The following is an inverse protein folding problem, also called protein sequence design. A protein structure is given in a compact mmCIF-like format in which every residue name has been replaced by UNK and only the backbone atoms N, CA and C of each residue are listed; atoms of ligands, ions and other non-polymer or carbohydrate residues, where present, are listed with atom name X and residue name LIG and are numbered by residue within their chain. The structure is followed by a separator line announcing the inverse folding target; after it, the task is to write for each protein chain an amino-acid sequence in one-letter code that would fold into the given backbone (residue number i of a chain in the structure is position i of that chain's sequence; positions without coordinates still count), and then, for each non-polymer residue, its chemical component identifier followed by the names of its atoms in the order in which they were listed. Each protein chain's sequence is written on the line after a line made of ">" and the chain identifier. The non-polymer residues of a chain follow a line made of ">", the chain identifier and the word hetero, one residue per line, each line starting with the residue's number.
data_IF_494510458772
#
_entry.id   IF_494510458772
#
_cell.length_a   1.000
_cell.length_b   1.000
_cell.length_c   1.000
_cell.angle_alpha   90.00
_cell.angle_beta   90.00
_cell.angle_gamma   90.00
#
_symmetry.space_group_name_H-M   'P 1'
#
loop_
_entity.id
_entity.type
_entity.pdbx_description
1 polymer ?
#
# COMPACT_ATOMS: atom_id res chain seq x y z
N UNK A 1 -2.14 17.25 -16.33
CA UNK A 1 -1.10 16.83 -14.99
C UNK A 1 -1.54 17.58 -13.58
N UNK A 2 -1.80 16.74 -12.48
CA UNK A 2 -2.31 17.52 -11.24
C UNK A 2 -1.18 18.49 -10.97
N UNK A 3 0.01 18.49 -11.57
CA UNK A 3 1.57 19.94 -11.48
C UNK A 3 1.15 21.09 -12.83
N UNK A 4 0.40 20.68 -13.27
CA UNK A 4 0.10 21.84 -14.33
C UNK A 4 -1.49 22.90 -13.87
N UNK A 5 -2.03 21.98 -13.32
CA UNK A 5 -3.46 22.88 -12.60
C UNK A 5 -3.40 23.55 -11.70
N UNK A 6 -2.54 23.92 -11.11
CA UNK A 6 -1.93 24.85 -9.76
C UNK A 6 -2.47 24.76 -8.35
N UNK A 7 -3.54 23.87 -8.08
CA UNK A 7 -4.34 23.45 -6.82
C UNK A 7 -3.78 22.60 -6.08
N UNK A 8 -2.47 22.22 -6.12
CA UNK A 8 -1.97 21.06 -5.31
C UNK A 8 -2.78 19.59 -5.35
N UNK A 9 -2.27 18.60 -4.68
CA UNK A 9 -2.99 17.35 -4.81
C UNK A 9 -2.58 16.41 -3.45
N UNK A 10 -2.88 15.52 -3.40
CA UNK A 10 -2.21 13.92 -3.25
C UNK A 10 -2.25 12.93 -4.22
N UNK A 11 -1.22 12.42 -4.18
CA UNK A 11 -0.85 10.93 -4.54
C UNK A 11 -0.98 9.80 -4.01
N UNK A 12 -1.67 8.83 -4.19
CA UNK A 12 -1.12 7.59 -3.22
C UNK A 12 -1.08 6.48 -4.13
N UNK A 13 -0.07 5.67 -3.63
CA UNK A 13 0.44 4.62 -4.23
C UNK A 13 0.25 3.91 -3.79
N UNK A 14 -0.03 2.55 -4.25
CA UNK A 14 -0.65 1.15 -4.26
C UNK A 14 1.02 0.11 -4.02
N UNK A 15 1.81 -0.02 -3.36
CA UNK A 15 2.39 -0.78 -3.24
C UNK A 15 2.31 -2.28 -2.57
N UNK A 16 2.60 -2.99 -1.26
CA UNK A 16 2.86 -4.58 -0.59
C UNK A 16 3.45 -4.43 -0.15
N UNK A 17 3.78 -5.21 1.44
CA UNK A 17 4.31 -5.40 1.97
C UNK A 17 5.91 -6.70 1.49
N UNK A 18 5.18 -7.25 0.39
CA UNK A 18 6.32 -8.20 -0.23
C UNK A 18 7.19 -7.28 -1.06
N UNK A 19 7.23 -5.60 -1.12
CA UNK A 19 8.33 -5.02 -1.50
C UNK A 19 9.54 -5.40 -0.45
N UNK A 20 9.54 -5.97 0.37
CA UNK A 20 10.60 -6.12 1.39
C UNK A 20 11.11 -7.57 0.47
N UNK A 21 10.50 -8.60 -0.47
CA UNK A 21 10.99 -9.68 -0.21
C UNK A 21 9.85 -10.69 -0.42
N UNK A 22 9.48 -11.77 -1.14
CA UNK A 22 8.51 -12.29 -1.04
C UNK A 22 9.42 -13.85 -1.41
N UNK A 23 9.02 -14.58 -1.28
CA UNK A 23 9.79 -15.96 -2.19
C UNK A 23 8.66 -16.65 -2.95
N UNK A 24 9.17 -16.95 -4.52
CA UNK A 24 8.44 -16.82 -5.68
C UNK A 24 8.20 -15.51 -6.42
N UNK A 25 8.40 -14.39 -5.40
CA UNK A 25 7.96 -13.22 -5.94
C UNK A 25 8.83 -12.07 -6.33
N UNK A 26 9.95 -12.27 -7.06
CA UNK A 26 11.32 -11.07 -7.24
C UNK A 26 10.77 -10.70 -8.02
N UNK A 27 10.30 -10.25 -8.90
CA UNK A 27 9.61 -9.93 -10.11
C UNK A 27 8.44 -8.87 -9.51
N UNK A 28 7.70 -9.10 -8.61
CA UNK A 28 6.30 -8.20 -8.27
C UNK A 28 7.22 -7.81 -6.43
N UNK A 29 8.08 -8.30 -6.03
CA UNK A 29 8.83 -7.60 -4.95
C UNK A 29 9.41 -6.31 -5.77
N UNK A 30 10.71 -6.54 -6.41
CA UNK A 30 11.16 -5.12 -7.48
C UNK A 30 10.39 -4.38 -7.92
N UNK A 31 9.30 -4.81 -8.26
CA UNK A 31 7.85 -3.50 -8.49
C UNK A 31 7.75 -2.45 -7.39
N UNK A 32 7.09 -3.33 -6.69
CA UNK A 32 6.19 -2.84 -5.32
C UNK A 32 7.98 -1.98 -4.99
N UNK A 33 8.94 -2.40 -4.17
CA UNK A 33 10.08 -2.18 -3.89
C UNK A 33 10.36 -0.78 -4.13
N UNK A 34 10.17 -0.42 -5.81
CA UNK A 34 10.08 0.46 -6.80
C UNK A 34 9.48 1.45 -6.72
N UNK A 35 7.84 1.02 -6.52
CA UNK A 35 6.63 1.76 -5.91
C UNK A 35 6.67 3.04 -4.80
N UNK A 36 7.55 1.96 -3.95
CA UNK A 36 7.63 2.92 -2.16
C UNK A 36 8.57 3.30 -2.35
N UNK A 37 9.92 3.46 -3.31
CA UNK A 37 10.86 4.18 -3.62
C UNK A 37 10.51 5.80 -4.28
N UNK A 38 9.81 5.67 -5.10
CA UNK A 38 9.11 6.45 -5.76
C UNK A 38 8.27 7.51 -5.32
N UNK A 39 7.35 6.94 -3.60
CA UNK A 39 6.52 7.56 -2.84
C UNK A 39 7.78 8.64 -2.15
N UNK A 40 8.91 7.83 -1.86
CA UNK A 40 9.48 8.90 -1.06
C UNK A 40 10.35 10.36 -1.88
N UNK A 41 10.69 9.72 -3.20
CA UNK A 41 11.56 10.51 -4.19
C UNK A 41 10.39 12.12 -4.83
N UNK A 42 9.04 11.22 -4.94
CA UNK A 42 7.99 12.38 -5.69
C UNK A 42 7.61 13.17 -4.37
N UNK A 43 7.91 12.97 -3.06
CA UNK A 43 7.20 13.88 -1.87
C UNK A 43 8.18 14.99 -1.53
N UNK A 44 9.28 14.58 -2.43
CA UNK A 44 10.19 16.05 -2.70
C UNK A 44 10.26 16.29 -3.43
N UNK A 45 10.38 15.86 -4.34
CA UNK A 45 10.20 16.74 -5.92
C UNK A 45 8.90 17.33 -6.06
N UNK A 46 7.78 17.00 -5.65
CA UNK A 46 6.92 17.28 -5.96
C UNK A 46 5.83 18.36 -5.14
N UNK A 47 6.60 18.30 -3.76
CA UNK A 47 6.13 19.26 -2.60
C UNK A 47 6.06 20.96 -2.99
N UNK A 48 7.10 21.25 -4.17
CA UNK A 48 6.81 22.57 -4.44
C UNK A 48 5.83 22.60 -5.55
N UNK A 49 4.86 22.15 -5.69
CA UNK A 49 3.59 22.25 -6.45
C UNK A 49 2.40 21.94 -5.78
N UNK A 50 2.86 21.70 -4.43
CA UNK A 50 1.84 21.99 -3.17
C UNK A 50 1.00 20.42 -3.42
N UNK A 51 1.80 19.03 -4.15
CA UNK A 51 1.45 18.23 -4.16
C UNK A 51 2.51 16.99 -3.24
N UNK A 52 1.51 15.88 -1.76
CA UNK A 52 1.99 15.38 -1.37
C UNK A 52 1.88 13.90 -1.82
N UNK A 53 2.56 13.12 -1.53
CA UNK A 53 2.98 11.53 -2.21
C UNK A 53 2.84 10.89 -1.07
N UNK A 54 1.82 9.98 -0.58
CA UNK A 54 1.96 9.27 0.48
C UNK A 54 2.01 7.55 -0.44
N UNK A 55 1.94 6.26 0.01
CA UNK A 55 1.52 4.74 -0.13
C UNK A 55 0.93 4.43 0.95
N UNK A 56 0.34 3.26 0.49
CA UNK A 56 0.10 1.98 1.35
C UNK A 56 1.10 0.76 0.71
N UNK A 57 1.06 0.17 1.99
CA UNK A 57 1.39 -1.12 0.93
C UNK A 57 0.97 -2.51 2.09
N UNK A 58 -0.25 -3.05 1.67
CA UNK A 58 -0.97 -3.99 1.79
C UNK A 58 -0.53 -5.40 2.18
N UNK A 59 -1.21 -6.07 3.08
CA UNK A 59 -1.07 -7.43 3.09
C UNK A 59 -1.75 -8.14 2.76
N UNK A 60 -2.01 -9.31 2.89
CA UNK A 60 -3.12 -9.90 2.23
C UNK A 60 -4.74 -9.87 2.37
N UNK A 61 -5.50 -9.44 1.12
CA UNK A 61 -6.44 -8.56 1.38
C UNK A 61 -7.96 -9.94 0.68
N UNK A 62 -9.23 -9.49 1.64
CA UNK A 62 -10.17 -10.17 0.51
C UNK A 62 -10.38 -9.51 -0.46
N UNK A 63 -10.29 -10.62 -1.68
CA UNK A 63 -10.69 -10.18 -2.90
C UNK A 63 -10.80 -11.56 -4.13
N UNK A 64 -10.93 -10.99 -5.26
CA UNK A 64 -11.52 -12.37 -6.22
C UNK A 64 -10.78 -13.52 -6.43
N UNK A 65 -9.14 -12.66 -6.58
CA UNK A 65 -8.06 -13.26 -6.64
C UNK A 65 -7.50 -14.29 -5.45
N UNK A 66 -7.83 -13.44 -4.12
CA UNK A 66 -7.98 -14.70 -2.97
C UNK A 66 -8.71 -15.95 -3.04
N UNK A 67 -9.97 -15.07 -3.32
CA UNK A 67 -11.39 -15.92 -3.20
C UNK A 67 -11.18 -17.52 -4.10
N UNK A 68 -9.92 -17.32 -5.04
CA UNK A 68 -9.78 -18.46 -5.94
C UNK A 68 -8.84 -19.81 -5.37
N UNK A 69 -7.67 -18.46 -4.21
CA UNK A 69 -7.08 -20.47 -3.53
C UNK A 69 -7.39 -21.03 -3.24
N UNK A 70 -7.27 -22.76 -2.98
CA UNK A 70 -7.53 -23.61 -2.18
C UNK A 70 -8.05 -23.29 -1.25
N UNK A 71 -8.94 -23.82 -0.01
CA UNK A 71 -9.16 -24.19 1.03
C UNK A 71 -8.32 -23.53 2.27
N UNK A 72 -6.99 -24.78 1.82
CA UNK A 72 -6.55 -25.48 2.84
C UNK A 72 -4.87 -24.06 3.18
N UNK A 73 -4.99 -23.52 1.61
CA UNK A 73 -4.08 -22.52 1.26
C UNK A 73 -4.40 -21.21 2.05
N UNK A 74 -6.09 -20.82 2.02
CA UNK A 74 -6.50 -19.54 2.51
C UNK A 74 -6.40 -20.04 3.82
N UNK A 75 -6.55 -20.54 4.90
CA UNK A 75 -6.97 -21.43 5.89
C UNK A 75 -5.21 -20.96 6.54
N UNK A 76 -4.14 -21.82 5.73
CA UNK A 76 -2.94 -21.39 6.33
C UNK A 76 -2.49 -19.75 6.48
N UNK A 77 -2.37 -19.17 5.19
CA UNK A 77 -2.89 -17.66 5.09
C UNK A 77 -3.05 -16.41 6.19
N UNK A 78 -4.28 -17.09 6.58
CA UNK A 78 -5.16 -16.38 7.68
C UNK A 78 -4.31 -16.52 8.74
N UNK A 79 -3.98 -17.99 9.07
CA UNK A 79 -3.68 -18.22 10.81
C UNK A 79 -1.96 -17.22 10.25
N UNK A 80 -1.13 -17.37 9.61
CA UNK A 80 -0.10 -16.47 9.52
C UNK A 80 -0.37 -14.92 10.00
N UNK A 81 -1.42 -14.45 9.73
CA UNK A 81 -1.82 -13.15 9.68
C UNK A 81 -2.32 -12.65 11.41
N UNK A 82 -1.28 -12.22 12.40
CA UNK A 82 -1.45 -11.96 14.00
C UNK A 82 -3.24 -11.36 13.91
N UNK A 83 -3.22 -10.63 13.12
CA UNK A 83 -5.10 -10.24 13.00
C UNK A 83 -6.35 -10.99 13.35
N UNK A 84 -5.88 -12.11 12.55
CA UNK A 84 -6.44 -13.17 12.30
C UNK A 84 -7.18 -13.08 11.06
N UNK A 85 -7.49 -12.01 10.20
CA UNK A 85 -8.30 -11.86 8.96
C UNK A 85 -7.58 -11.45 7.84
N UNK A 86 -8.34 -11.85 6.78
CA UNK A 86 -8.13 -10.88 5.67
C UNK A 86 -7.91 -9.42 5.74
N UNK A 87 -7.41 -8.23 5.37
CA UNK A 87 -7.92 -6.99 5.21
C UNK A 87 -9.00 -7.34 4.20
N UNK A 88 -9.77 -6.18 4.29
CA UNK A 88 -11.57 -5.73 3.26
C UNK A 88 -10.93 -4.48 2.87
N UNK A 89 -11.39 -4.37 2.10
CA UNK A 89 -11.33 -2.87 1.25
C UNK A 89 -11.83 -1.60 1.71
N UNK A 90 -12.90 -2.01 2.78
CA UNK A 90 -13.40 -0.88 3.87
C UNK A 90 -12.28 -0.36 4.61
N UNK A 91 -11.41 -1.42 4.92
CA UNK A 91 -10.34 -0.91 5.76
C UNK A 91 -8.77 -0.08 4.77
N UNK A 92 -8.96 -0.55 3.39
CA UNK A 92 -8.28 0.09 2.57
C UNK A 92 -8.62 1.55 2.36
N UNK A 93 -10.07 1.50 2.22
CA UNK A 93 -10.80 2.68 1.77
C UNK A 93 -10.41 4.39 3.19
N UNK A 94 -10.83 3.78 4.41
CA UNK A 94 -10.46 3.99 5.98
C UNK A 94 -9.02 4.95 5.83
N UNK A 95 -8.04 3.78 5.47
CA UNK A 95 -6.66 4.34 5.26
C UNK A 95 -6.19 5.53 4.34
N UNK A 96 -7.14 5.34 2.90
CA UNK A 96 -7.23 6.35 2.19
C UNK A 96 -7.98 7.80 2.91
N UNK A 97 -8.78 7.78 3.41
CA UNK A 97 -9.73 9.02 3.99
C UNK A 97 -8.09 9.67 5.22
N UNK A 98 -7.70 8.14 5.81
CA UNK A 98 -6.98 8.98 7.08
C UNK A 98 -5.53 9.88 6.49
N UNK A 99 -5.49 9.19 5.27
CA UNK A 99 -4.00 10.32 4.20
C UNK A 99 -4.78 11.63 3.66
N UNK A 100 -5.86 11.46 3.31
CA UNK A 100 -6.99 12.53 3.07
C UNK A 100 -7.12 13.83 4.01
N UNK A 101 -7.08 13.44 5.13
CA UNK A 101 -7.64 14.29 6.37
C UNK A 101 -6.46 14.53 6.96
N UNK A 102 -5.21 13.97 6.58
CA UNK A 102 -3.77 14.87 7.24
C UNK A 102 -2.94 15.25 6.19
N UNK A 103 -3.20 16.53 6.49
CA UNK A 103 -2.39 17.80 5.37
C UNK A 103 -0.75 17.32 5.88
N UNK A 104 -0.04 17.18 6.68
CA UNK A 104 1.24 16.90 7.37
C UNK A 104 1.94 15.88 6.72
N UNK A 105 1.14 14.67 5.83
CA UNK A 105 1.45 13.45 5.75
C UNK A 105 2.05 13.54 4.43
N UNK A 106 3.33 13.05 4.09
CA UNK A 106 3.96 12.95 2.64
C UNK A 106 5.46 12.46 3.12
N UNK A 107 5.67 11.40 1.85
CA UNK A 107 6.67 10.42 1.80
C UNK A 107 6.77 9.52 2.50
N UNK A 108 5.83 9.03 2.58
CA UNK A 108 5.54 7.89 4.02
C UNK A 108 4.79 6.70 3.26
N UNK A 109 5.39 5.75 3.85
CA UNK A 109 4.63 4.75 3.85
C UNK A 109 3.40 4.10 4.82
N UNK A 110 2.12 3.56 4.76
CA UNK A 110 1.20 3.00 5.71
C UNK A 110 1.07 1.33 5.26
N UNK A 111 1.78 0.44 5.93
CA UNK A 111 1.77 -0.86 6.42
C UNK A 111 0.66 -0.85 6.68
N UNK A 112 -0.57 -1.87 5.86
CA UNK A 112 -1.86 -2.28 6.36
C UNK A 112 -1.70 -3.92 6.09
N UNK A 113 -1.60 -4.80 6.57
CA UNK A 113 -1.39 -6.11 6.79
C UNK A 113 -2.18 -6.92 7.93
N UNK A 114 -2.40 -6.03 8.96
CA UNK A 114 -2.44 -7.30 10.29
C UNK A 114 -1.78 -7.30 10.99
N UNK A 115 -0.56 -6.67 10.68
CA UNK A 115 0.88 -7.34 11.46
C UNK A 115 1.72 -8.45 10.57
N UNK A 116 1.28 -9.06 9.34
CA UNK A 116 1.61 -10.07 9.04
C UNK A 116 3.27 -9.90 8.49
N UNK A 117 3.83 -9.09 8.20
CA UNK A 117 5.83 -8.06 7.93
C UNK A 117 5.89 -9.18 7.93
N UNK A 118 7.15 -9.26 6.32
CA UNK A 118 7.67 -9.85 5.52
C UNK A 118 9.06 -9.48 6.32
#
# INVERSE_FOLDING_TARGET
>A
LMATGGEGGVIINISSIARAGNIGQSNYAASKAGVASLVVTWGKELARHGIRVMGIAPGVFATDMTAAMKPEAMARMQQAIPVGTLGQAAQLAQTVHFILANDYLSGRMIELDGGLRL
#
